data_IF_221292714599
#
_entry.id   IF_221292714599
#
_cell.length_a   1.000
_cell.length_b   1.000
_cell.length_c   1.000
_cell.angle_alpha   90.00
_cell.angle_beta   90.00
_cell.angle_gamma   90.00
#
_symmetry.space_group_name_H-M   'P 1'
#
loop_
_entity.id
_entity.type
_entity.pdbx_description
1 polymer ?
#
# COMPACT_ATOMS: atom_id res chain seq x y z
N UNK A 1 6.04 -31.26 11.58
CA UNK A 1 5.26 -30.63 10.40
C UNK A 1 4.20 -29.49 11.52
N UNK A 2 3.23 -30.13 12.37
CA UNK A 2 2.43 -29.76 13.06
C UNK A 2 2.57 -28.14 14.03
N UNK A 3 3.67 -27.48 14.39
CA UNK A 3 4.11 -26.00 15.09
C UNK A 3 3.77 -25.06 13.99
N UNK A 4 3.73 -25.52 12.73
CA UNK A 4 3.42 -24.38 12.06
C UNK A 4 2.11 -23.89 11.49
N UNK A 5 1.53 -24.89 11.69
CA UNK A 5 -0.20 -24.49 11.63
C UNK A 5 -1.07 -23.76 13.09
N UNK A 6 -0.38 -24.02 14.30
CA UNK A 6 -0.75 -22.84 15.34
C UNK A 6 -0.81 -21.82 15.10
N UNK A 7 0.43 -21.23 14.20
CA UNK A 7 0.80 -19.72 14.30
C UNK A 7 0.00 -18.88 13.67
N UNK A 8 -0.83 -19.59 12.74
CA UNK A 8 -1.72 -19.39 11.66
C UNK A 8 -2.79 -18.40 12.11
N UNK A 9 -3.28 -18.86 13.34
CA UNK A 9 -4.51 -18.46 14.08
C UNK A 9 -5.02 -17.47 14.78
N UNK A 10 -3.07 -17.48 15.33
CA UNK A 10 -2.90 -16.20 16.37
C UNK A 10 -2.98 -14.84 15.96
N UNK A 11 -2.40 -14.86 14.55
CA UNK A 11 -1.87 -13.77 13.93
C UNK A 11 -3.00 -12.93 13.78
N UNK A 12 -4.49 -13.01 13.44
CA UNK A 12 -5.30 -12.26 13.00
C UNK A 12 -6.32 -11.44 13.99
N UNK A 13 -5.76 -11.70 15.29
CA UNK A 13 -6.10 -10.90 16.30
C UNK A 13 -5.21 -10.27 17.06
N UNK A 14 -4.09 -9.25 16.34
CA UNK A 14 -3.24 -8.61 16.88
C UNK A 14 -3.53 -6.95 15.81
N UNK A 15 -4.37 -6.89 15.08
CA UNK A 15 -3.79 -5.80 14.05
C UNK A 15 -4.82 -4.78 15.09
N UNK A 16 -5.39 -4.53 16.13
CA UNK A 16 -5.69 -3.39 16.72
C UNK A 16 -4.51 -2.33 17.25
N UNK A 17 -3.31 -3.16 17.04
CA UNK A 17 -1.90 -2.20 17.76
C UNK A 17 -1.84 -1.04 16.67
N UNK A 18 -2.30 -0.12 16.68
CA UNK A 18 -2.03 1.05 15.87
C UNK A 18 -0.27 1.24 15.90
N UNK A 19 0.56 0.61 14.59
CA UNK A 19 1.50 0.70 14.05
C UNK A 19 1.38 2.49 13.93
N UNK A 20 2.07 3.32 14.66
CA UNK A 20 2.51 4.08 14.20
C UNK A 20 4.16 4.13 13.84
N UNK A 21 4.13 3.50 12.52
CA UNK A 21 4.93 3.13 11.56
C UNK A 21 5.31 4.45 10.61
N UNK A 22 5.43 5.90 11.55
CA UNK A 22 6.72 6.92 10.50
C UNK A 22 7.51 6.10 10.03
N UNK A 23 7.62 6.07 9.08
CA UNK A 23 8.64 6.05 8.23
C UNK A 23 9.45 7.07 8.72
N UNK A 24 10.61 7.07 9.69
CA UNK A 24 10.90 8.22 9.88
C UNK A 24 11.63 8.17 8.50
N UNK A 25 11.70 9.79 7.73
CA UNK A 25 11.99 10.13 6.78
C UNK A 25 13.47 10.57 7.21
N UNK A 26 14.50 9.38 7.06
CA UNK A 26 15.72 10.26 7.15
C UNK A 26 16.08 10.63 5.53
N UNK A 27 16.41 11.58 6.32
CA UNK A 27 16.12 12.22 4.52
C UNK A 27 17.82 12.41 3.98
N UNK A 28 17.66 11.04 2.98
CA UNK A 28 18.80 11.02 2.60
C UNK A 28 18.95 12.04 1.02
N UNK A 29 20.52 12.19 1.40
CA UNK A 29 21.35 13.39 0.76
C UNK A 29 20.53 14.02 -0.70
N UNK A 30 19.70 13.12 -0.82
CA UNK A 30 18.74 13.47 -2.64
C UNK A 30 17.46 12.67 -2.24
N UNK A 31 16.27 13.46 -1.83
CA UNK A 31 15.38 12.75 -2.05
C UNK A 31 14.07 13.55 -3.36
N UNK A 32 13.74 12.79 -4.30
CA UNK A 32 12.87 13.49 -5.59
C UNK A 32 11.84 13.61 -4.40
N UNK A 33 11.34 15.01 -4.99
CA UNK A 33 9.57 15.58 -4.60
C UNK A 33 8.85 14.25 -5.33
N UNK A 34 7.77 14.07 -4.27
CA UNK A 34 6.35 13.63 -3.96
C UNK A 34 5.96 13.76 -4.90
N UNK A 35 5.13 13.35 -5.95
CA UNK A 35 4.19 13.76 -6.76
C UNK A 35 2.82 13.21 -6.10
N UNK A 36 1.81 13.64 -5.94
CA UNK A 36 0.27 13.57 -4.73
C UNK A 36 0.70 12.23 -3.84
N UNK A 37 1.65 12.09 -3.00
CA UNK A 37 2.45 10.88 -2.30
C UNK A 37 2.62 9.57 -2.99
N UNK A 38 3.32 9.87 -4.19
CA UNK A 38 4.00 8.75 -5.22
C UNK A 38 5.44 9.67 -5.24
N UNK A 39 6.06 8.36 -4.95
CA UNK A 39 7.52 8.23 -4.60
C UNK A 39 8.23 8.20 -6.29
N UNK A 40 8.89 8.88 -6.51
CA UNK A 40 10.02 8.95 -7.55
C UNK A 40 10.26 7.31 -7.68
N UNK A 41 10.38 7.09 -9.18
CA UNK A 41 10.90 5.66 -9.31
C UNK A 41 12.44 5.24 -9.15
N UNK A 42 12.95 6.29 -9.07
CA UNK A 42 14.23 6.42 -9.30
C UNK A 42 15.17 6.81 -7.73
N UNK A 43 14.25 7.00 -6.48
CA UNK A 43 14.32 7.22 -5.18
C UNK A 43 15.47 6.20 -5.07
N UNK A 44 16.36 6.66 -4.25
CA UNK A 44 16.87 5.56 -3.62
C UNK A 44 18.22 5.52 -4.46
N UNK A 45 18.44 5.66 -5.64
CA UNK A 45 19.41 5.46 -6.41
C UNK A 45 20.48 6.19 -7.02
N UNK A 46 20.45 7.37 -6.42
CA UNK A 46 21.34 8.62 -6.86
C UNK A 46 21.87 8.97 -6.17
N UNK A 47 23.49 8.77 -6.93
CA UNK A 47 24.63 9.29 -5.55
C UNK A 47 24.49 10.19 -4.91
N UNK A 48 24.64 10.24 -3.54
CA UNK A 48 24.84 11.20 -2.31
C UNK A 48 25.91 12.48 -2.95
N UNK A 49 26.68 12.31 -3.59
CA UNK A 49 27.20 13.94 -3.99
C UNK A 49 26.92 14.82 -4.80
N UNK A 50 26.27 13.85 -5.76
CA UNK A 50 26.08 15.25 -7.07
C UNK A 50 24.85 15.03 -7.38
N UNK A 51 23.39 14.33 -7.02
CA UNK A 51 22.16 13.87 -6.87
C UNK A 51 21.41 13.88 -8.48
N UNK A 52 22.58 14.14 -9.16
CA UNK A 52 21.66 14.31 -10.66
C UNK A 52 22.16 12.73 -11.82
N UNK A 53 23.07 11.85 -10.99
CA UNK A 53 23.84 10.73 -11.79
C UNK A 53 22.89 9.84 -10.92
N UNK A 54 22.38 8.88 -11.68
CA UNK A 54 21.73 6.94 -11.65
C UNK A 54 23.60 6.34 -10.71
N UNK A 55 23.21 6.11 -9.72
CA UNK A 55 24.46 5.18 -9.60
C UNK A 55 24.11 3.51 -9.54
N UNK A 56 25.02 3.27 -10.95
CA UNK A 56 24.62 1.66 -11.43
C UNK A 56 25.53 1.03 -9.95
N UNK A 57 25.03 0.57 -8.73
CA UNK A 57 25.21 -0.31 -8.03
C UNK A 57 24.77 -1.44 -8.28
N UNK A 58 24.64 -2.88 -7.67
CA UNK A 58 24.25 -4.65 -8.08
C UNK A 58 22.91 -4.48 -8.85
N UNK A 59 23.00 -4.68 -10.14
CA UNK A 59 21.82 -4.89 -11.06
C UNK A 59 20.31 -5.57 -10.04
N UNK A 60 20.83 -6.67 -9.27
CA UNK A 60 19.39 -6.79 -8.20
C UNK A 60 19.06 -5.75 -7.57
N UNK A 61 19.91 -5.67 -6.33
CA UNK A 61 19.36 -4.05 -5.76
C UNK A 61 18.65 -2.92 -6.77
N UNK A 62 18.83 -2.68 -7.48
CA UNK A 62 18.66 -1.78 -8.39
C UNK A 62 17.55 -1.83 -9.00
N UNK A 63 17.09 -3.42 -9.63
CA UNK A 63 15.85 -3.80 -9.95
C UNK A 63 14.09 -3.99 -8.84
N UNK A 64 15.27 -4.17 -7.63
CA UNK A 64 14.26 -4.65 -6.10
C UNK A 64 13.38 -3.11 -6.15
N UNK A 65 14.57 -2.13 -5.77
CA UNK A 65 14.29 -0.72 -5.46
C UNK A 65 13.26 -0.23 -6.45
N UNK A 66 13.62 -0.39 -7.22
CA UNK A 66 12.55 0.32 -8.45
C UNK A 66 11.11 -0.73 -8.76
N UNK A 67 11.67 -1.50 -7.67
CA UNK A 67 10.22 -2.51 -7.79
C UNK A 67 9.28 -1.97 -6.45
N UNK A 68 10.05 -2.02 -5.75
CA UNK A 68 9.38 -1.46 -4.27
C UNK A 68 9.07 0.18 -4.54
N UNK A 69 9.61 1.24 -5.37
CA UNK A 69 9.20 2.10 -5.13
C UNK A 69 7.75 2.64 -6.36
N UNK A 70 7.83 1.70 -7.45
CA UNK A 70 6.72 1.22 -7.98
C UNK A 70 5.26 0.85 -7.54
N UNK A 71 5.95 -0.12 -6.45
CA UNK A 71 4.70 -0.65 -5.66
C UNK A 71 3.92 0.42 -4.30
N UNK A 72 4.58 1.48 -4.31
CA UNK A 72 4.66 2.34 -2.75
C UNK A 72 3.68 3.32 -4.37
N UNK A 73 4.11 3.25 -5.01
CA UNK A 73 3.16 4.11 -6.16
C UNK A 73 1.60 3.61 -6.71
N UNK A 74 1.94 2.79 -6.60
CA UNK A 74 0.20 1.61 -7.09
C UNK A 74 0.08 2.04 -5.77
N UNK A 75 0.35 1.86 -4.72
CA UNK A 75 -0.66 1.53 -3.33
C UNK A 75 -1.34 2.75 -3.05
N UNK A 76 -0.51 3.77 -3.21
CA UNK A 76 -1.28 5.44 -3.31
C UNK A 76 -2.36 5.49 -4.54
N UNK A 77 -1.94 4.67 -5.65
CA UNK A 77 -3.34 4.83 -6.71
C UNK A 77 -4.44 4.25 -6.00
N UNK A 78 -4.17 2.56 -5.39
CA UNK A 78 -5.16 2.04 -4.75
C UNK A 78 -5.91 2.99 -3.92
N UNK A 79 -5.44 3.27 -2.78
CA UNK A 79 -5.84 4.40 -2.30
C UNK A 79 -7.10 5.31 -2.56
N UNK A 80 -6.55 6.00 -3.82
CA UNK A 80 -7.51 7.41 -4.32
C UNK A 80 -8.47 6.85 -5.04
N UNK A 81 -8.68 4.85 -5.84
CA UNK A 81 -9.66 4.42 -6.14
C UNK A 81 -10.33 3.93 -5.38
N UNK A 82 -9.91 3.63 -3.72
CA UNK A 82 -10.84 2.83 -2.94
C UNK A 82 -12.10 4.22 -2.62
N UNK A 83 -10.79 4.85 -1.88
CA UNK A 83 -11.76 5.98 -1.78
C UNK A 83 -12.76 6.73 -2.88
N UNK A 84 -12.69 6.63 -4.27
CA UNK A 84 -13.75 6.92 -5.55
C UNK A 84 -15.01 5.62 -5.34
N UNK A 85 -14.73 4.84 -5.29
CA UNK A 85 -15.62 3.27 -4.76
C UNK A 85 -16.50 3.86 -3.93
N UNK A 86 -15.95 3.58 -2.39
CA UNK A 86 -16.67 3.98 -1.69
C UNK A 86 -17.67 5.28 -1.76
N UNK A 87 -17.13 6.65 -2.32
CA UNK A 87 -17.72 7.64 -2.75
C UNK A 87 -18.99 7.66 -3.38
N UNK A 88 -18.83 6.50 -4.63
CA UNK A 88 -19.27 5.91 -5.28
C UNK A 88 -20.80 5.24 -4.59
N UNK A 89 -20.38 4.48 -3.81
CA UNK A 89 -20.90 3.57 -3.04
C UNK A 89 -22.17 3.98 -2.65
N UNK A 90 -21.59 5.15 -1.34
CA UNK A 90 -22.27 5.95 -0.44
C UNK A 90 -23.32 6.87 -1.00
N UNK A 91 -23.40 7.51 -2.39
CA UNK A 91 -23.48 8.28 -2.95
C UNK A 91 -24.86 7.12 -3.63
N UNK A 92 -24.69 6.04 -4.11
CA UNK A 92 -25.80 5.19 -4.42
C UNK A 92 -26.63 5.09 -2.96
N UNK A 93 -26.10 4.37 -1.99
CA UNK A 93 -26.82 4.14 -1.07
C UNK A 93 -27.53 5.27 -0.19
N UNK A 94 -27.06 7.03 -0.44
CA UNK A 94 -28.00 8.08 -0.14
C UNK A 94 -29.52 7.80 -1.29
N UNK A 95 -28.94 7.66 -2.31
CA UNK A 95 -30.42 7.73 -3.55
C UNK A 95 -31.21 6.59 -3.60
N UNK A 96 -30.93 5.49 -3.27
CA UNK A 96 -31.74 4.62 -3.39
C UNK A 96 -32.77 4.71 -1.88
N UNK A 97 -33.52 5.59 -1.54
CA UNK A 97 -34.34 5.68 -0.37
C UNK A 97 -35.48 5.13 -1.37
N UNK A 98 -35.84 3.86 -0.80
CA UNK A 98 -37.47 3.24 -0.94
C UNK A 98 -37.08 1.54 -2.06
N UNK A 99 -35.70 1.54 -2.14
CA UNK A 99 -35.49 -0.17 -2.49
C UNK A 99 -34.71 -0.38 -2.11
N UNK A 100 -35.12 -1.93 -1.21
CA UNK A 100 -33.81 -2.63 -0.54
C UNK A 100 -32.70 -2.97 -1.22
N UNK A 101 -33.30 -3.57 -2.30
CA UNK A 101 -32.18 -3.81 -3.27
C UNK A 101 -31.02 -3.54 -4.20
N UNK A 102 -31.53 -2.19 -4.39
CA UNK A 102 -30.25 -1.15 -4.81
C UNK A 102 -29.29 -0.42 -3.19
N UNK A 103 -30.09 -0.57 -2.09
CA UNK A 103 -29.32 -0.69 -0.51
C UNK A 103 -28.59 -1.61 -1.15
N UNK A 104 -29.02 -2.50 -0.62
CA UNK A 104 -28.05 -3.80 -0.65
C UNK A 104 -26.96 -4.02 -1.78
N UNK A 105 -27.15 -3.54 -3.05
CA UNK A 105 -26.15 -3.14 -4.11
C UNK A 105 -24.94 -1.87 -3.75
N UNK A 106 -25.19 -0.83 -3.07
CA UNK A 106 -24.56 -0.26 -2.70
C UNK A 106 -23.85 -0.24 -1.29
N UNK A 107 -24.07 -1.19 -0.49
CA UNK A 107 -23.48 -1.90 0.50
C UNK A 107 -22.55 -3.30 0.02
N UNK A 108 -22.34 -3.70 -0.90
CA UNK A 108 -21.84 -4.64 -1.44
C UNK A 108 -20.49 -3.41 -1.92
N UNK A 109 -21.13 -2.77 -2.66
CA UNK A 109 -20.18 -1.85 -3.48
C UNK A 109 -18.75 -1.36 -2.47
N UNK A 110 -19.15 -0.84 -1.35
CA UNK A 110 -18.44 -0.74 -0.39
C UNK A 110 -17.65 -1.82 0.59
N UNK A 111 -18.59 -2.65 0.58
CA UNK A 111 -17.81 -3.76 0.66
C UNK A 111 -16.87 -4.92 -0.09
N UNK A 112 -16.61 -5.12 -1.01
CA UNK A 112 -15.86 -4.86 -1.84
C UNK A 112 -14.87 -4.18 -2.19
N UNK A 113 -14.77 -2.72 -1.94
CA UNK A 113 -14.13 -1.47 -2.14
C UNK A 113 -12.83 -1.96 -0.90
N UNK A 114 -13.62 -1.98 0.53
CA UNK A 114 -13.18 -2.20 1.90
C UNK A 114 -12.21 -3.78 1.61
N UNK A 115 -12.71 -4.60 0.77
CA UNK A 115 -12.03 -6.16 1.01
C UNK A 115 -10.60 -5.88 0.10
N UNK A 116 -11.01 -4.98 -0.95
CA UNK A 116 -9.48 -4.56 -1.99
C UNK A 116 -8.45 -3.77 -1.43
N UNK A 117 -8.91 -2.89 0.11
CA UNK A 117 -8.23 -2.46 0.64
C UNK A 117 -7.46 -3.40 1.45
N UNK A 118 -7.91 -3.91 2.23
CA UNK A 118 -7.54 -5.03 3.29
C UNK A 118 -6.16 -5.79 2.30
N UNK A 119 -6.48 -6.18 1.19
CA UNK A 119 -5.91 -7.24 0.34
C UNK A 119 -4.47 -6.48 0.32
N UNK A 120 -4.44 -4.71 -0.26
CA UNK A 120 -3.66 -4.19 -0.76
C UNK A 120 -2.67 -4.39 0.27
N UNK A 121 -2.78 -3.66 1.77
CA UNK A 121 -2.44 -3.40 2.93
C UNK A 121 -1.77 -4.60 2.94
N UNK A 122 -2.48 -5.82 2.94
CA UNK A 122 -1.70 -7.01 3.51
C UNK A 122 -0.75 -7.85 2.56
N UNK A 123 -1.30 -7.62 1.53
CA UNK A 123 0.33 -7.48 0.65
C UNK A 123 1.22 -6.93 0.77
N UNK A 124 1.63 -5.50 0.88
CA UNK A 124 2.89 -4.64 1.36
C UNK A 124 3.54 -5.22 2.40
N UNK A 125 2.62 -5.84 3.81
CA UNK A 125 3.11 -6.25 5.06
C UNK A 125 3.91 -7.35 4.20
N UNK A 126 3.34 -8.72 3.10
CA UNK A 126 3.95 -9.88 3.11
C UNK A 126 5.32 -9.36 1.86
N UNK A 127 5.33 -8.47 1.05
CA UNK A 127 6.44 -8.29 0.71
C UNK A 127 7.56 -7.13 1.83
N UNK A 128 7.06 -6.63 2.64
CA UNK A 128 7.97 -6.40 3.69
C UNK A 128 8.99 -7.45 4.69
N UNK A 129 8.13 -8.60 4.80
CA UNK A 129 8.38 -9.50 5.04
C UNK A 129 9.04 -10.55 4.32
N UNK A 130 9.31 -10.77 2.89
CA UNK A 130 10.19 -11.07 2.03
C UNK A 130 11.62 -10.28 2.16
N UNK A 131 11.66 -9.12 2.42
CA UNK A 131 12.27 -8.35 1.74
C UNK A 131 13.75 -8.50 3.11
N UNK A 132 12.98 -9.17 4.54
CA UNK A 132 14.45 -9.58 5.01
C UNK A 132 14.17 -8.08 5.70
N UNK A 133 13.26 -6.91 5.96
CA UNK A 133 13.29 -5.60 6.92
C UNK A 133 13.00 -5.97 8.02
N UNK A 134 12.13 -7.59 8.92
CA UNK A 134 11.96 -7.88 9.76
C UNK A 134 12.68 -9.51 9.94
#
# INVERSE_FOLDING_TARGET
>A
MIRRLAGFGLAVATILSFASATPAHAAAPCSPPNFLGMPAWYRGLQDSNDCSSIQTTDIQTMILTIALNILQAAMVIVAYVAVGFIIKGGYMYMVSSGSPDAMAKAKNTIRDALIGLVIAISAAAIVDMVAGII
#
